data_IF_264688090775
#
_entry.id   IF_264688090775
#
_cell.length_a   1.000
_cell.length_b   1.000
_cell.length_c   1.000
_cell.angle_alpha   90.00
_cell.angle_beta   90.00
_cell.angle_gamma   90.00
#
_symmetry.space_group_name_H-M   'P 1'
#
loop_
_entity.id
_entity.type
_entity.pdbx_description
1 polymer ?
#
# COMPACT_ATOMS: atom_id res chain seq x y z
N UNK A 1 28.00 -1.78 29.83
CA UNK A 1 27.11 -1.66 29.67
C UNK A 1 26.52 -1.76 28.14
N UNK A 2 27.11 -3.61 27.32
CA UNK A 2 26.29 -3.46 26.57
C UNK A 2 24.77 -3.93 26.57
N UNK A 3 23.63 -2.70 26.52
CA UNK A 3 22.25 -2.59 26.34
C UNK A 3 22.26 -3.21 25.43
N UNK A 4 21.41 -4.41 25.12
CA UNK A 4 20.82 -5.59 23.91
C UNK A 4 19.70 -4.47 23.37
N UNK A 5 19.29 -3.62 22.36
CA UNK A 5 18.82 -2.92 21.64
C UNK A 5 17.50 -3.76 21.41
N UNK A 6 16.40 -3.85 22.12
CA UNK A 6 15.31 -4.48 21.36
C UNK A 6 14.99 -4.10 19.55
N UNK A 7 14.92 -5.51 19.40
CA UNK A 7 14.77 -5.35 17.94
C UNK A 7 13.53 -4.97 17.37
N UNK A 8 12.95 -3.69 17.12
CA UNK A 8 11.51 -3.59 16.87
C UNK A 8 10.98 -3.80 15.72
N UNK A 9 10.18 -4.90 15.49
CA UNK A 9 9.54 -5.46 14.47
C UNK A 9 7.83 -4.96 14.54
N UNK A 10 7.47 -4.35 13.28
CA UNK A 10 6.38 -3.54 12.87
C UNK A 10 5.71 -4.44 11.74
N UNK A 11 4.02 -4.87 12.04
CA UNK A 11 3.64 -5.78 10.84
C UNK A 11 2.29 -4.85 10.45
N UNK A 12 1.94 -4.53 8.98
CA UNK A 12 0.53 -4.05 9.03
C UNK A 12 0.48 -4.77 6.98
N UNK A 13 -0.90 -4.70 7.03
CA UNK A 13 -1.38 -4.95 6.23
C UNK A 13 -1.08 -4.29 5.47
N UNK A 14 -1.03 -3.77 3.57
CA UNK A 14 -1.25 -3.47 2.28
C UNK A 14 -2.27 -2.05 2.73
N UNK A 15 -1.82 -1.00 2.01
CA UNK A 15 -2.70 -0.19 2.11
C UNK A 15 -2.21 0.71 0.40
N UNK A 16 -3.47 1.22 -0.22
CA UNK A 16 -3.49 1.47 -1.40
C UNK A 16 -2.89 3.45 -1.19
N UNK A 17 -1.67 3.90 -1.64
CA UNK A 17 -1.18 5.24 -1.20
C UNK A 17 -1.03 5.79 0.12
N UNK A 18 -0.21 5.00 1.12
CA UNK A 18 -0.54 4.91 2.55
C UNK A 18 -0.01 5.98 2.97
N UNK A 19 -1.23 6.45 4.13
CA UNK A 19 -0.77 7.90 5.08
C UNK A 19 0.19 7.94 5.86
N UNK A 20 0.86 9.26 6.29
CA UNK A 20 2.00 9.30 7.04
C UNK A 20 2.11 8.35 8.36
N UNK A 21 0.96 7.71 8.83
CA UNK A 21 1.27 7.32 10.05
C UNK A 21 1.79 5.99 9.78
N UNK A 22 1.38 5.19 8.57
CA UNK A 22 1.61 3.88 8.18
C UNK A 22 3.34 4.29 7.75
N UNK A 23 4.15 5.24 7.48
CA UNK A 23 5.51 5.55 7.15
C UNK A 23 6.05 5.99 8.99
N UNK A 24 5.53 6.58 9.28
CA UNK A 24 6.05 6.36 10.51
C UNK A 24 5.86 5.24 11.35
N UNK A 25 5.74 4.51 11.36
CA UNK A 25 5.36 2.75 11.85
C UNK A 25 6.49 2.41 11.01
N UNK A 26 6.83 2.51 9.96
CA UNK A 26 8.22 1.93 9.39
C UNK A 26 9.25 2.66 9.63
N UNK A 27 9.10 4.46 9.69
CA UNK A 27 10.56 4.55 10.37
C UNK A 27 10.74 4.46 11.60
N UNK A 28 9.85 4.01 12.78
CA UNK A 28 10.07 3.52 13.99
C UNK A 28 10.40 1.83 14.15
N UNK A 29 10.27 0.97 13.26
CA UNK A 29 11.09 -0.54 13.25
C UNK A 29 12.09 -0.36 12.92
N UNK A 30 12.74 -1.50 13.01
CA UNK A 30 14.06 -1.60 12.89
C UNK A 30 13.86 -2.49 11.41
N UNK A 31 12.76 -3.47 11.61
CA UNK A 31 11.83 -4.71 10.21
C UNK A 31 10.34 -4.51 10.37
N UNK A 32 9.69 -3.75 8.99
CA UNK A 32 8.79 -3.85 8.62
C UNK A 32 8.04 -5.25 7.87
N UNK A 33 7.03 -5.71 8.21
CA UNK A 33 6.33 -7.23 7.57
C UNK A 33 5.48 -6.49 7.20
N UNK A 34 5.32 -6.83 5.44
CA UNK A 34 4.52 -5.91 4.29
C UNK A 34 2.93 -7.32 5.10
N UNK A 35 1.73 -7.28 5.46
CA UNK A 35 1.15 -8.59 5.68
C UNK A 35 0.14 -8.72 4.63
N UNK A 36 0.58 -9.52 3.26
CA UNK A 36 -0.24 -9.49 2.13
C UNK A 36 -0.70 -11.19 2.43
N UNK A 37 -0.40 -11.74 3.30
CA UNK A 37 -0.57 -13.22 3.23
C UNK A 37 -2.18 -13.47 3.55
N UNK A 38 -2.84 -12.33 4.39
CA UNK A 38 -4.29 -12.37 5.42
C UNK A 38 -5.37 -11.68 3.98
N UNK A 39 -6.38 -12.45 4.50
CA UNK A 39 -8.01 -12.18 3.77
C UNK A 39 -8.07 -10.98 3.38
N UNK A 40 -8.51 -10.51 2.25
CA UNK A 40 -8.74 -8.84 1.84
C UNK A 40 -10.17 -8.87 2.53
N UNK A 41 -10.54 -7.64 2.86
CA UNK A 41 -11.91 -7.29 3.66
C UNK A 41 -12.17 -5.85 2.82
N UNK A 42 -13.26 -5.89 2.34
CA UNK A 42 -14.14 -5.17 1.65
C UNK A 42 -14.15 -4.34 1.91
N UNK A 43 -14.44 -2.86 1.32
CA UNK A 43 -14.67 -1.38 1.93
C UNK A 43 -13.64 -1.22 3.29
N UNK A 44 -12.28 -2.12 3.27
CA UNK A 44 -11.15 -0.76 3.96
C UNK A 44 -9.94 0.03 3.21
N UNK A 45 -9.29 0.18 3.43
CA UNK A 45 -8.31 1.10 3.27
C UNK A 45 -7.00 0.36 2.29
N UNK A 46 -6.99 -0.91 2.02
CA UNK A 46 -6.45 -2.27 1.56
C UNK A 46 -6.44 -1.11 -0.03
N UNK A 47 -7.42 -1.24 -0.68
CA UNK A 47 -7.65 -1.08 -2.35
C UNK A 47 -7.95 0.22 -2.26
N UNK A 48 -8.17 1.25 -1.68
CA UNK A 48 -8.59 2.45 -2.28
C UNK A 48 -8.26 3.37 -1.09
N UNK A 49 -7.99 4.78 -1.06
CA UNK A 49 -7.71 6.01 -0.16
C UNK A 49 -8.33 7.64 -0.69
N UNK A 50 -8.50 8.45 -0.31
CA UNK A 50 -9.43 9.72 -0.39
C UNK A 50 -7.84 10.48 -0.60
N UNK A 51 -8.66 11.60 -1.49
CA UNK A 51 -7.83 12.80 -1.50
C UNK A 51 -8.73 13.56 -1.18
N UNK A 52 -7.98 15.03 -1.12
CA UNK A 52 -8.92 16.40 -0.90
C UNK A 52 -9.04 17.19 -1.94
N UNK A 53 -10.16 17.76 -2.04
CA UNK A 53 -10.86 18.26 -3.24
C UNK A 53 -11.22 19.89 -2.75
N UNK A 54 -11.88 20.51 -3.65
CA UNK A 54 -12.20 21.70 -3.47
C UNK A 54 -13.77 21.92 -2.53
N UNK A 55 -13.97 20.24 -2.63
CA UNK A 55 -15.36 19.81 -2.63
C UNK A 55 -15.70 19.04 -1.17
N UNK A 56 -14.43 18.82 -0.99
CA UNK A 56 -14.23 17.61 0.34
C UNK A 56 -13.45 16.34 -0.19
N UNK A 57 -13.78 15.34 0.79
CA UNK A 57 -12.85 14.59 0.22
C UNK A 57 -13.50 13.65 -1.35
N UNK A 58 -12.41 12.84 -1.58
CA UNK A 58 -13.19 11.96 -2.90
C UNK A 58 -12.13 10.69 -3.02
N UNK A 59 -12.48 9.68 -3.26
CA UNK A 59 -11.97 8.08 -3.21
C UNK A 59 -11.35 8.32 -4.60
N UNK A 60 -10.63 7.48 -4.49
CA UNK A 60 -9.45 6.98 -5.32
C UNK A 60 -9.67 5.34 -4.88
N UNK A 61 -10.41 4.74 -6.14
CA UNK A 61 -10.55 3.05 -5.60
C UNK A 61 -10.07 2.17 -6.82
N UNK A 62 -8.83 1.45 -6.52
CA UNK A 62 -8.69 0.25 -7.16
C UNK A 62 -9.25 -0.76 -7.50
N UNK A 63 -9.64 -1.11 -8.57
CA UNK A 63 -10.72 -2.03 -8.93
C UNK A 63 -10.45 -3.74 -8.75
N UNK A 64 -10.83 -4.27 -8.00
CA UNK A 64 -9.91 -5.90 -7.28
C UNK A 64 -11.07 -7.01 -8.03
N UNK A 65 -11.13 -7.94 -8.29
CA UNK A 65 -11.96 -9.23 -8.63
C UNK A 65 -12.71 -10.06 -7.31
N UNK A 66 -13.11 -8.96 -6.77
CA UNK A 66 -13.76 -9.29 -5.55
C UNK A 66 -14.87 -10.69 -5.41
N UNK A 67 -15.09 -11.63 -6.51
CA UNK A 67 -15.80 -13.17 -6.84
C UNK A 67 -15.13 -13.83 -6.09
N UNK A 68 -15.32 -14.33 -4.78
CA UNK A 68 -14.88 -15.25 -3.51
C UNK A 68 -13.50 -14.53 -2.68
N UNK A 69 -13.69 -13.36 -3.20
CA UNK A 69 -12.74 -12.30 -1.74
C UNK A 69 -12.36 -12.94 -0.61
N UNK A 70 -13.69 -13.30 0.33
CA UNK A 70 -13.60 -14.03 1.02
C UNK A 70 -12.58 -15.28 1.47
N UNK A 71 -12.15 -15.72 0.49
CA UNK A 71 -11.07 -17.43 0.28
C UNK A 71 -9.76 -16.83 -0.05
N UNK A 72 -9.73 -15.23 -0.76
CA UNK A 72 -8.55 -15.36 -0.88
C UNK A 72 -7.89 -13.95 0.04
N UNK A 73 -6.41 -14.46 0.06
CA UNK A 73 -5.19 -13.39 0.66
C UNK A 73 -5.05 -12.12 -0.40
N UNK A 74 -4.78 -11.00 0.28
CA UNK A 74 -4.11 -9.58 -0.86
C UNK A 74 -3.05 -10.13 -1.25
N UNK A 75 -2.41 -11.03 -1.23
CA UNK A 75 -1.55 -11.08 -2.19
C UNK A 75 -2.21 -11.82 -3.71
N UNK A 76 -2.94 -12.70 -3.46
CA UNK A 76 -3.96 -13.85 -4.54
C UNK A 76 -4.66 -12.39 -4.88
N UNK A 77 -5.10 -11.17 -4.77
CA UNK A 77 -6.75 -11.02 -4.88
C UNK A 77 -5.87 -9.74 -6.50
N UNK A 78 -6.60 -10.48 -7.67
CA UNK A 78 -6.16 -9.91 -9.25
C UNK A 78 -6.82 -8.31 -8.95
N UNK A 79 -6.11 -7.27 -9.11
CA UNK A 79 -6.67 -6.35 -10.40
C UNK A 79 -7.71 -6.32 -11.32
N UNK A 80 -9.15 -5.44 -11.40
CA UNK A 80 -9.95 -6.07 -12.21
C UNK A 80 -9.56 -5.41 -13.31
N UNK A 81 -10.37 -6.21 -14.82
CA UNK A 81 -9.66 -5.34 -15.95
C UNK A 81 -11.01 -4.55 -16.49
N UNK A 82 -10.63 -3.26 -16.84
CA UNK A 82 -12.11 -2.47 -17.00
C UNK A 82 -11.23 -1.05 -16.90
N UNK A 83 -12.60 -0.07 -16.67
CA UNK A 83 -12.29 1.28 -17.02
C UNK A 83 -10.58 1.50 -16.51
N UNK A 84 -9.78 2.38 -17.21
CA UNK A 84 -8.55 2.93 -16.80
C UNK A 84 -8.73 3.75 -15.76
N UNK A 85 -8.82 3.18 -14.47
CA UNK A 85 -8.68 3.83 -13.04
C UNK A 85 -7.69 4.56 -13.11
N UNK A 86 -6.31 4.03 -13.44
CA UNK A 86 -5.01 4.83 -12.85
C UNK A 86 -5.08 6.42 -13.74
N UNK A 87 -5.46 6.06 -15.56
CA UNK A 87 -6.18 7.73 -15.66
C UNK A 87 -6.88 8.15 -15.08
N UNK A 88 -7.97 7.85 -14.45
CA UNK A 88 -8.94 8.31 -13.55
C UNK A 88 -8.51 8.81 -12.26
N UNK A 89 -7.51 8.27 -11.88
CA UNK A 89 -6.73 8.70 -10.35
C UNK A 89 -6.00 9.83 -10.37
N UNK A 90 -4.96 9.65 -11.74
CA UNK A 90 -4.01 10.67 -12.03
C UNK A 90 -4.91 11.56 -12.21
N UNK A 91 -5.86 11.96 -13.44
CA UNK A 91 -6.26 13.38 -13.68
C UNK A 91 -7.25 13.72 -12.53
N UNK A 92 -7.71 13.35 -11.42
CA UNK A 92 -7.91 13.64 -10.21
C UNK A 92 -7.08 14.16 -9.35
N UNK A 93 -5.87 13.89 -9.03
CA UNK A 93 -4.95 14.36 -8.48
C UNK A 93 -4.05 15.41 -9.37
N UNK A 94 -3.78 15.50 -10.51
CA UNK A 94 -3.80 16.80 -11.50
C UNK A 94 -4.56 17.63 -10.92
N UNK A 95 -5.98 17.67 -11.12
CA UNK A 95 -7.19 18.89 -11.15
C UNK A 95 -7.16 19.12 -9.67
N UNK A 96 -6.48 18.55 -8.76
CA UNK A 96 -6.70 18.90 -7.23
C UNK A 96 -5.43 19.50 -6.76
N UNK A 97 -4.28 19.21 -7.78
CA UNK A 97 -2.80 19.06 -6.78
C UNK A 97 -2.22 19.43 -7.94
N UNK A 98 -2.82 19.89 -8.82
CA UNK A 98 -2.11 21.09 -10.15
C UNK A 98 -1.12 21.76 -9.78
N UNK A 99 -1.62 22.85 -8.99
CA UNK A 99 -0.72 24.12 -7.90
C UNK A 99 0.28 23.69 -6.83
N UNK A 100 0.14 22.29 -6.28
CA UNK A 100 0.59 22.45 -5.06
C UNK A 100 2.44 22.39 -5.12
N UNK A 101 3.12 22.94 -4.28
CA UNK A 101 4.33 23.20 -4.64
C UNK A 101 5.32 22.47 -5.14
N UNK A 102 5.00 20.81 -4.85
CA UNK A 102 5.70 19.73 -5.73
C UNK A 102 5.34 19.22 -6.82
N UNK A 103 4.30 20.04 -7.40
CA UNK A 103 3.28 19.43 -8.36
C UNK A 103 4.35 18.70 -9.59
N UNK A 104 4.89 19.74 -9.83
CA UNK A 104 5.81 19.64 -11.48
C UNK A 104 6.96 18.93 -11.25
N UNK A 105 7.65 18.34 -9.71
CA UNK A 105 8.40 17.41 -9.71
C UNK A 105 7.89 16.04 -9.68
N UNK A 106 6.95 16.02 -9.12
CA UNK A 106 6.55 14.62 -8.52
C UNK A 106 5.60 14.19 -8.99
N UNK A 107 4.89 15.01 -9.91
CA UNK A 107 3.60 14.02 -10.39
C UNK A 107 3.95 13.17 -12.06
N UNK A 108 5.23 13.78 -12.75
CA UNK A 108 5.65 12.62 -14.02
C UNK A 108 6.21 11.54 -13.16
N UNK A 109 6.66 11.49 -12.19
CA UNK A 109 7.13 10.28 -11.31
C UNK A 109 6.10 9.40 -10.65
N UNK A 110 4.51 10.18 -10.64
CA UNK A 110 3.81 9.58 -10.08
C UNK A 110 2.79 9.03 -11.04
N UNK A 111 3.09 9.44 -12.45
CA UNK A 111 2.45 8.97 -13.87
C UNK A 111 3.11 7.68 -13.95
N UNK A 112 4.56 7.52 -13.95
CA UNK A 112 5.44 6.23 -14.34
C UNK A 112 5.12 5.46 -13.28
N UNK A 113 4.74 5.53 -11.85
CA UNK A 113 4.52 4.43 -10.60
C UNK A 113 3.33 4.09 -11.46
N UNK A 114 2.09 5.06 -11.87
CA UNK A 114 0.93 4.75 -12.43
C UNK A 114 0.94 3.84 -13.41
N UNK A 115 1.80 4.14 -14.41
CA UNK A 115 2.02 3.13 -15.84
C UNK A 115 2.48 1.71 -14.97
N UNK A 116 3.24 1.68 -14.08
CA UNK A 116 3.44 0.21 -13.85
C UNK A 116 2.95 -0.52 -13.55
N UNK A 117 3.48 -2.06 -14.36
CA UNK A 117 2.30 -3.07 -14.55
C UNK A 117 2.77 -4.03 -12.82
N UNK A 118 1.14 -3.72 -12.27
CA UNK A 118 0.78 -5.33 -11.30
C UNK A 118 -0.54 -5.82 -11.93
N UNK A 119 -0.24 -7.28 -11.53
CA UNK A 119 -1.10 -8.36 -11.42
C UNK A 119 -2.15 -8.46 -9.88
N UNK A 120 -1.74 -8.11 -9.15
CA UNK A 120 -1.94 -8.67 -7.96
C UNK A 120 -2.30 -6.57 -7.28
N UNK A 121 -3.15 -6.80 -5.80
CA UNK A 121 -3.21 -5.58 -5.27
C UNK A 121 -1.98 -5.40 -4.39
N UNK A 122 -1.65 -6.27 -4.06
CA UNK A 122 -0.34 -6.42 -3.19
C UNK A 122 0.75 -5.85 -3.74
N UNK A 123 1.00 -6.58 -4.89
CA UNK A 123 2.24 -6.10 -5.91
C UNK A 123 2.23 -4.47 -5.86
N UNK A 124 0.72 -4.06 -6.54
CA UNK A 124 0.34 -2.97 -6.86
C UNK A 124 0.88 -1.85 -5.82
N UNK A 125 0.29 -2.43 -4.03
CA UNK A 125 0.50 -1.49 -2.95
C UNK A 125 2.06 -1.80 -2.51
N UNK A 126 2.54 -2.74 -2.88
CA UNK A 126 3.85 -2.70 -2.78
C UNK A 126 5.19 -2.00 -3.37
N UNK A 127 4.82 -1.66 -4.77
CA UNK A 127 5.30 -1.39 -6.01
C UNK A 127 5.48 0.47 -5.16
N UNK A 128 4.14 1.09 -4.65
CA UNK A 128 3.78 2.42 -4.40
C UNK A 128 4.39 2.53 -2.89
N UNK A 129 4.61 1.44 -1.95
CA UNK A 129 5.09 1.97 -0.62
C UNK A 129 6.84 1.77 -0.97
N UNK A 130 7.08 1.13 -1.76
CA UNK A 130 9.01 1.02 -1.71
C UNK A 130 9.15 2.47 -2.94
N UNK A 131 8.29 3.41 -3.91
CA UNK A 131 8.36 4.19 -4.36
C UNK A 131 8.35 5.64 -3.41
N UNK A 132 7.53 5.40 -2.41
CA UNK A 132 7.38 6.43 -1.32
C UNK A 132 8.34 6.41 -0.64
N UNK A 133 8.75 5.44 -0.03
CA UNK A 133 10.25 4.90 0.72
C UNK A 133 11.44 5.52 0.33
N UNK A 134 11.48 5.37 -0.75
CA UNK A 134 12.59 6.58 -1.93
C UNK A 134 12.05 7.86 -1.56
N UNK A 135 11.14 8.29 -1.80
CA UNK A 135 10.95 9.80 -1.95
C UNK A 135 10.95 10.17 -0.87
N UNK A 136 10.56 9.68 0.79
CA UNK A 136 10.55 10.04 1.86
C UNK A 136 12.61 9.71 2.53
N UNK A 137 13.08 9.16 1.85
CA UNK A 137 14.56 8.37 1.71
C UNK A 137 13.89 7.28 3.24
N UNK A 138 13.75 6.77 3.57
CA UNK A 138 12.90 5.82 4.21
C UNK A 138 13.53 4.41 4.28
N UNK A 139 14.93 4.38 5.04
CA UNK A 139 15.84 3.06 4.98
C UNK A 139 15.27 2.06 5.89
N UNK A 140 14.73 0.83 5.50
CA UNK A 140 14.07 -0.05 6.26
C UNK A 140 14.30 -1.65 5.28
N UNK A 141 14.38 -2.17 6.55
CA UNK A 141 14.16 -3.69 6.16
C UNK A 141 12.35 -3.69 5.81
N UNK A 142 12.11 -4.70 4.55
CA UNK A 142 10.39 -4.32 4.18
C UNK A 142 10.49 -6.03 3.89
N UNK A 143 9.69 -6.82 4.55
CA UNK A 143 9.58 -8.31 4.11
C UNK A 143 7.78 -8.71 3.98
N UNK A 144 7.86 -9.21 2.87
CA UNK A 144 6.32 -9.35 2.36
C UNK A 144 6.05 -10.96 3.32
N UNK A 145 4.95 -11.06 3.99
CA UNK A 145 4.43 -12.52 4.69
C UNK A 145 4.15 -13.49 3.99
N UNK A 146 3.67 -13.05 2.74
CA UNK A 146 3.50 -14.01 1.69
C UNK A 146 4.69 -14.86 0.98
N UNK A 147 6.01 -14.21 1.54
CA UNK A 147 7.32 -14.87 1.00
C UNK A 147 8.00 -15.60 2.02
N UNK A 148 7.27 -15.34 3.30
CA UNK A 148 7.88 -16.09 4.87
C UNK A 148 8.00 -17.77 4.47
N UNK A 149 8.39 -18.28 4.89
CA UNK A 149 7.93 -20.21 5.50
C UNK A 149 7.32 -19.62 7.24
N UNK A 150 6.27 -19.91 6.98
CA UNK A 150 5.76 -19.89 8.53
C UNK A 150 5.35 -21.43 9.38
N UNK A 151 6.02 -21.55 9.94
CA UNK A 151 5.48 -23.21 10.56
C UNK A 151 4.57 -22.41 11.53
N UNK A 152 3.58 -23.18 10.65
CA UNK A 152 1.72 -22.95 11.64
C UNK A 152 1.35 -23.87 13.02
N UNK A 153 2.17 -23.16 13.92
CA UNK A 153 1.23 -23.76 14.97
C UNK A 153 -0.10 -22.97 15.17
N UNK A 154 -1.09 -23.59 15.42
CA UNK A 154 -2.28 -23.02 15.53
C UNK A 154 -2.30 -22.70 17.30
N UNK A 155 -2.13 -21.76 17.86
CA UNK A 155 -2.93 -21.61 19.13
C UNK A 155 -4.10 -22.21 19.30
N UNK A 156 -4.72 -22.82 19.89
CA UNK A 156 -6.05 -23.38 20.19
C UNK A 156 -6.57 -22.02 21.40
N UNK A 157 -6.72 -20.59 20.53
CA UNK A 157 -7.79 -19.57 20.96
C UNK A 157 -8.75 -20.09 21.50
N UNK A 158 -9.42 -20.70 22.89
CA UNK A 158 -10.48 -20.33 23.56
C UNK A 158 -11.33 -19.56 23.42
#
# INVERSE_FOLDING_TARGET
>A
MNSKRAHTVAIHQPAYLPWLGYFERIFRSDVFVFLDSVQFEKNSFTNRNKIKTAHGEQWLTVPVKAKGHTELSIAELGIADGEPWQKKHLKAIQLNYAKARYFSELFPKLEALYASKATTLADLCFNQLRFWLGELQIEREIIRSSTMTLEKKKSALV
#
